data_IF_107203366391
#
_entry.id   IF_107203366391
#
_cell.length_a   1.000
_cell.length_b   1.000
_cell.length_c   1.000
_cell.angle_alpha   90.00
_cell.angle_beta   90.00
_cell.angle_gamma   90.00
#
_symmetry.space_group_name_H-M   'P 1'
#
loop_
_entity.id
_entity.type
_entity.pdbx_description
1 polymer ?
#
# COMPACT_ATOMS: atom_id res chain seq x y z
N UNK A 1 -19.93 -1.77 1.17
CA UNK A 1 -19.35 -0.59 1.11
C UNK A 1 -19.74 0.55 2.04
N UNK A 2 -19.39 1.05 2.75
CA UNK A 2 -19.87 2.45 3.13
C UNK A 2 -19.34 3.38 2.27
N UNK A 3 -20.29 4.57 1.80
CA UNK A 3 -20.71 5.69 1.35
C UNK A 3 -20.28 6.99 2.30
N UNK A 4 -19.56 7.57 1.41
CA UNK A 4 -19.54 9.54 2.22
C UNK A 4 -20.31 9.56 0.68
N UNK A 5 -21.25 10.72 0.60
CA UNK A 5 -21.48 11.76 0.17
C UNK A 5 -21.38 13.13 0.50
N UNK A 6 -20.45 13.92 0.01
CA UNK A 6 -20.90 15.38 0.25
C UNK A 6 -21.63 16.77 -0.75
N UNK A 7 -22.71 17.28 0.36
CA UNK A 7 -23.61 17.99 -0.70
C UNK A 7 -23.03 19.47 -0.64
N UNK A 8 -23.34 20.39 -1.04
CA UNK A 8 -22.96 21.86 -1.61
C UNK A 8 -21.85 21.70 -1.22
N UNK A 9 -20.73 20.84 -1.99
CA UNK A 9 -19.34 21.13 -2.02
C UNK A 9 -19.01 22.38 -2.96
N UNK A 10 -18.02 23.30 -2.76
CA UNK A 10 -17.37 24.25 -2.74
C UNK A 10 -17.23 24.02 -4.10
N UNK A 11 -17.30 25.14 -5.42
CA UNK A 11 -16.60 24.59 -6.36
C UNK A 11 -15.45 24.57 -6.47
N UNK A 12 -14.78 25.79 -6.70
CA UNK A 12 -13.01 25.93 -5.90
C UNK A 12 -12.39 24.34 -5.28
N UNK A 13 -13.12 23.58 -4.19
CA UNK A 13 -12.48 22.37 -3.62
C UNK A 13 -12.69 21.79 -4.57
N UNK A 14 -14.06 20.79 -5.37
CA UNK A 14 -14.06 20.19 -6.21
C UNK A 14 -13.00 20.33 -7.53
N UNK A 15 -12.81 21.31 -7.95
CA UNK A 15 -12.01 21.39 -8.58
C UNK A 15 -10.48 21.22 -8.40
N UNK A 16 -9.83 22.22 -7.51
CA UNK A 16 -8.65 21.64 -6.05
C UNK A 16 -8.57 19.71 -6.56
N UNK A 17 -9.53 18.86 -6.44
CA UNK A 17 -9.40 17.51 -6.42
C UNK A 17 -9.51 17.16 -7.38
N UNK A 18 -10.01 17.38 -8.27
CA UNK A 18 -9.68 17.23 -10.34
C UNK A 18 -8.28 17.40 -10.62
N UNK A 19 -7.67 18.37 -10.12
CA UNK A 19 -6.45 19.14 -10.72
C UNK A 19 -5.56 18.25 -9.86
N UNK A 20 -5.74 17.72 -8.81
CA UNK A 20 -4.82 16.81 -8.03
C UNK A 20 -4.90 15.24 -8.81
N UNK A 21 -6.08 14.79 -8.71
CA UNK A 21 -6.28 13.62 -9.73
C UNK A 21 -5.52 13.50 -10.71
N UNK A 22 -5.63 14.41 -11.26
CA UNK A 22 -4.84 14.44 -12.77
C UNK A 22 -3.44 14.19 -12.41
N UNK A 23 -2.80 14.97 -11.89
CA UNK A 23 -1.52 15.01 -11.67
C UNK A 23 -0.88 13.93 -11.08
N UNK A 24 -1.87 13.42 -10.14
CA UNK A 24 -1.50 11.88 -9.86
C UNK A 24 -1.72 10.42 -10.42
N UNK A 25 -2.38 10.97 -11.56
CA UNK A 25 -3.13 10.09 -12.56
C UNK A 25 -4.01 8.82 -12.06
N UNK A 26 -4.83 9.34 -10.93
CA UNK A 26 -5.80 8.71 -9.73
C UNK A 26 -7.49 9.06 -10.34
N UNK A 27 -8.24 8.26 -9.77
CA UNK A 27 -9.46 9.04 -9.95
C UNK A 27 -9.62 9.97 -8.98
N UNK A 28 -10.67 10.47 -9.14
CA UNK A 28 -11.27 11.78 -8.28
C UNK A 28 -11.77 10.77 -6.63
N UNK A 29 -12.56 9.38 -7.00
CA UNK A 29 -12.73 8.96 -5.78
C UNK A 29 -11.44 8.72 -5.16
N UNK A 30 -9.94 8.23 -5.46
CA UNK A 30 -9.11 7.77 -5.36
C UNK A 30 -8.26 8.61 -4.03
N UNK A 31 -8.58 10.08 -4.73
CA UNK A 31 -7.37 11.28 -4.38
C UNK A 31 -8.74 11.58 -3.28
N UNK A 32 -9.82 12.13 -3.28
CA UNK A 32 -10.43 11.92 -2.06
C UNK A 32 -10.03 11.28 -0.72
N UNK A 33 -10.34 10.11 -1.35
CA UNK A 33 -9.74 9.04 0.14
C UNK A 33 -8.48 9.01 0.92
N UNK A 34 -7.08 9.75 -0.46
CA UNK A 34 -6.19 9.80 0.02
C UNK A 34 -5.74 11.01 0.72
N UNK A 35 -6.75 12.40 0.46
CA UNK A 35 -6.44 13.65 0.83
C UNK A 35 -7.37 13.27 2.18
N UNK A 36 -8.37 12.33 2.57
CA UNK A 36 -9.25 12.15 3.65
C UNK A 36 -8.10 11.34 4.50
N UNK A 37 -7.56 10.37 4.33
CA UNK A 37 -6.43 9.54 4.80
C UNK A 37 -5.27 10.67 5.59
N UNK A 38 -4.77 11.42 4.55
CA UNK A 38 -4.16 12.60 5.16
C UNK A 38 -4.47 13.39 6.25
N UNK A 39 -5.52 13.72 5.86
CA UNK A 39 -6.17 14.83 6.90
C UNK A 39 -6.38 14.24 8.09
N UNK A 40 -6.53 13.16 8.50
CA UNK A 40 -7.08 12.23 9.31
C UNK A 40 -5.89 11.74 10.33
N UNK A 41 -4.31 11.84 9.19
CA UNK A 41 -3.32 11.69 9.83
C UNK A 41 -3.49 9.60 9.83
N UNK A 42 -4.14 9.25 8.96
CA UNK A 42 -3.90 7.70 9.17
C UNK A 42 -3.07 6.81 8.29
N UNK A 43 -1.92 7.94 7.80
CA UNK A 43 -0.85 7.29 7.06
C UNK A 43 0.41 7.53 8.09
N UNK A 44 0.85 8.27 9.24
CA UNK A 44 1.27 8.15 10.22
C UNK A 44 1.05 6.60 11.22
N UNK A 45 -0.36 6.59 11.38
CA UNK A 45 -0.51 5.28 11.96
C UNK A 45 -0.42 3.73 11.22
N UNK A 46 -0.22 3.99 9.74
CA UNK A 46 -0.03 2.96 9.02
C UNK A 46 1.37 2.88 9.05
N UNK A 47 2.12 3.72 8.63
CA UNK A 47 3.50 3.99 8.61
C UNK A 47 4.11 3.26 10.10
N UNK A 48 3.89 3.59 10.99
CA UNK A 48 4.21 2.87 12.00
C UNK A 48 3.62 1.83 12.44
N UNK A 49 2.74 1.01 11.94
CA UNK A 49 2.05 -0.55 11.82
C UNK A 49 3.25 -1.65 10.82
N UNK A 50 3.23 -0.48 9.84
CA UNK A 50 4.30 -1.26 8.70
C UNK A 50 5.79 -1.26 9.26
N UNK A 51 6.49 -0.35 10.05
CA UNK A 51 7.55 -0.03 10.53
C UNK A 51 7.38 -1.33 11.72
N UNK A 52 6.60 -1.60 12.45
CA UNK A 52 6.24 -2.98 13.21
C UNK A 52 6.59 -4.05 12.78
N UNK A 53 5.53 -4.64 11.57
CA UNK A 53 5.63 -5.57 10.86
C UNK A 53 6.63 -6.02 9.82
N UNK A 54 7.15 -5.07 9.26
CA UNK A 54 8.67 -5.34 8.77
C UNK A 54 9.40 -5.60 9.58
N UNK A 55 10.02 -5.12 11.06
CA UNK A 55 10.31 -5.47 11.84
C UNK A 55 10.39 -7.15 12.23
N UNK A 56 9.29 -7.47 12.40
CA UNK A 56 8.64 -8.61 13.27
C UNK A 56 9.30 -9.46 12.10
N UNK A 57 9.02 -9.53 10.60
CA UNK A 57 9.22 -10.29 9.75
C UNK A 57 10.88 -10.44 9.50
N UNK A 58 11.35 -9.39 9.54
CA UNK A 58 13.22 -9.71 9.55
C UNK A 58 13.30 -10.05 10.67
N UNK A 59 13.07 -9.98 11.70
CA UNK A 59 13.49 -10.90 12.97
C UNK A 59 13.19 -12.28 12.46
N UNK A 60 11.54 -13.05 12.58
CA UNK A 60 11.38 -14.04 11.83
C UNK A 60 12.03 -14.90 10.68
N UNK A 61 12.32 -14.17 9.84
CA UNK A 61 13.51 -14.34 8.89
C UNK A 61 14.97 -14.29 9.67
N UNK A 62 15.72 -13.42 10.08
CA UNK A 62 16.95 -13.28 10.37
C UNK A 62 17.36 -14.81 11.25
N UNK A 63 15.98 -15.10 12.04
CA UNK A 63 16.03 -16.44 13.28
C UNK A 63 15.95 -17.62 12.29
N UNK A 64 15.54 -17.82 11.42
CA UNK A 64 15.25 -18.93 10.82
C UNK A 64 16.04 -19.15 9.11
N UNK A 65 16.48 -18.48 8.83
CA UNK A 65 18.07 -18.13 8.43
C UNK A 65 19.51 -18.79 9.01
N UNK A 66 19.17 -19.09 9.83
CA UNK A 66 20.48 -19.60 10.47
C UNK A 66 20.13 -21.30 10.35
N UNK A 67 19.25 -21.55 10.27
CA UNK A 67 19.26 -23.24 9.87
C UNK A 67 18.63 -23.72 8.53
N UNK A 68 18.81 -22.55 7.46
CA UNK A 68 18.08 -23.74 6.66
C UNK A 68 18.95 -23.39 5.58
N UNK A 69 19.77 -24.77 4.53
CA UNK A 69 20.44 -24.43 3.53
C UNK A 69 19.95 -23.75 2.38
N UNK A 70 19.34 -23.12 1.98
CA UNK A 70 18.43 -22.47 0.88
C UNK A 70 18.88 -22.70 -0.57
N UNK A 71 17.77 -24.11 -0.71
CA UNK A 71 17.56 -24.41 -2.08
C UNK A 71 17.83 -23.58 -3.06
N UNK A 72 19.12 -24.34 -4.00
CA UNK A 72 19.37 -23.40 -5.30
C UNK A 72 17.97 -23.65 -5.74
N UNK A 73 17.70 -22.41 -6.65
CA UNK A 73 16.23 -22.28 -7.02
C UNK A 73 16.02 -22.70 -8.45
N UNK A 74 17.39 -22.94 -9.00
CA UNK A 74 17.84 -23.41 -10.35
C UNK A 74 17.21 -25.02 -10.80
N UNK A 75 17.58 -26.04 -9.53
CA UNK A 75 16.30 -27.21 -10.12
C UNK A 75 15.07 -27.08 -9.64
N UNK A 76 14.29 -26.44 -8.88
CA UNK A 76 12.95 -25.99 -8.98
C UNK A 76 12.04 -25.74 -10.72
N UNK A 77 12.83 -24.71 -10.97
CA UNK A 77 12.61 -24.24 -12.31
C UNK A 77 12.80 -25.16 -13.37
N UNK A 78 13.93 -26.03 -13.49
CA UNK A 78 14.14 -27.40 -14.41
C UNK A 78 13.13 -28.23 -14.37
N UNK A 79 12.64 -28.46 -12.93
CA UNK A 79 11.76 -29.38 -12.83
C UNK A 79 10.40 -28.99 -13.59
N UNK A 80 10.08 -27.95 -13.69
CA UNK A 80 8.46 -27.36 -13.78
C UNK A 80 8.56 -26.83 -15.97
N UNK A 81 9.83 -27.04 -16.15
CA UNK A 81 10.22 -26.88 -17.60
C UNK A 81 10.23 -28.32 -18.48
N UNK A 82 10.45 -29.42 -17.71
CA UNK A 82 10.93 -30.94 -18.09
C UNK A 82 9.26 -31.58 -17.68
N UNK A 83 8.33 -30.89 -17.27
CA UNK A 83 6.76 -31.51 -17.04
C UNK A 83 5.68 -31.09 -18.08
#
# INVERSE_FOLDING_TARGET
>A
MPSLQVRDLPEHIYQKIVQLADAERRSITQETIVLLEKALEIEKQNKEHREVLFNSILNETNNNYQNHNVLDPVPLIREDRER
#
